data_IF_272537458458
#
_entry.id   IF_272537458458
#
_cell.length_a   1.000
_cell.length_b   1.000
_cell.length_c   1.000
_cell.angle_alpha   90.00
_cell.angle_beta   90.00
_cell.angle_gamma   90.00
#
_symmetry.space_group_name_H-M   'P 1'
#
loop_
_entity.id
_entity.type
_entity.pdbx_description
1 polymer ?
#
# COMPACT_ATOMS: atom_id res chain seq x y z
N UNK A 1 -2.09 -18.76 11.76
CA UNK A 1 -2.22 -17.49 12.28
C UNK A 1 -0.39 -17.50 12.42
N UNK A 2 0.05 -18.31 12.75
CA UNK A 2 1.27 -18.43 12.68
C UNK A 2 2.23 -17.94 11.59
N UNK A 3 1.62 -18.14 10.24
CA UNK A 3 2.70 -17.79 9.51
C UNK A 3 2.30 -15.75 9.27
N UNK A 4 1.30 -15.25 9.64
CA UNK A 4 1.45 -13.78 9.67
C UNK A 4 2.42 -12.65 10.81
N UNK A 5 2.22 -13.37 12.07
CA UNK A 5 2.96 -12.71 12.96
C UNK A 5 5.08 -13.27 12.38
N UNK A 6 4.73 -14.51 11.81
CA UNK A 6 6.48 -14.29 11.20
C UNK A 6 6.66 -13.93 9.97
N UNK A 7 5.45 -13.21 9.51
CA UNK A 7 5.91 -12.20 8.47
C UNK A 7 6.08 -10.63 9.43
N UNK A 8 5.37 -10.26 10.13
CA UNK A 8 5.07 -8.87 10.60
C UNK A 8 6.87 -9.04 11.46
N UNK A 9 7.06 -10.11 12.40
CA UNK A 9 8.41 -10.48 13.53
C UNK A 9 9.73 -10.51 12.27
N UNK A 10 9.80 -11.17 11.20
CA UNK A 10 10.58 -11.85 10.32
C UNK A 10 10.24 -11.03 8.99
N UNK A 11 10.26 -10.02 8.58
CA UNK A 11 9.79 -9.43 7.24
C UNK A 11 11.23 -9.94 6.36
N UNK A 12 12.42 -10.07 6.33
CA UNK A 12 13.49 -10.90 5.51
C UNK A 12 13.09 -12.00 5.28
N UNK A 13 12.54 -12.95 6.05
CA UNK A 13 12.49 -14.52 5.91
C UNK A 13 11.37 -14.56 5.22
N UNK A 14 10.21 -13.56 5.15
CA UNK A 14 9.09 -13.84 4.58
C UNK A 14 9.21 -13.78 2.93
N UNK A 15 10.18 -12.21 2.85
CA UNK A 15 10.65 -12.31 1.40
C UNK A 15 11.75 -12.56 0.90
N UNK A 16 12.66 -13.45 1.61
CA UNK A 16 13.07 -14.72 0.89
C UNK A 16 12.39 -15.85 0.64
N UNK A 17 10.96 -16.44 1.59
CA UNK A 17 10.37 -17.46 1.35
C UNK A 17 9.56 -17.66 0.41
N UNK A 18 9.19 -16.07 -0.69
CA UNK A 18 8.19 -16.21 -1.34
C UNK A 18 6.28 -16.15 -0.90
N UNK A 19 6.24 -16.03 0.24
CA UNK A 19 4.97 -16.43 0.53
C UNK A 19 3.42 -16.14 -0.22
N UNK A 20 3.36 -16.70 -1.14
CA UNK A 20 2.24 -16.10 -2.05
C UNK A 20 1.07 -16.52 -1.59
N UNK A 21 0.65 -17.09 -0.73
CA UNK A 21 -0.83 -16.97 0.03
C UNK A 21 -0.34 -15.49 0.70
N UNK A 22 0.11 -14.97 2.00
CA UNK A 22 0.09 -13.73 2.55
C UNK A 22 -0.04 -12.40 1.76
N UNK A 23 1.37 -13.01 0.85
CA UNK A 23 0.90 -11.85 -0.47
C UNK A 23 -0.70 -11.31 -1.32
N UNK A 24 -1.35 -12.36 -1.72
CA UNK A 24 -2.52 -12.11 -2.31
C UNK A 24 -3.37 -12.32 -1.21
N UNK A 25 -3.13 -12.56 0.42
CA UNK A 25 -3.94 -12.23 1.11
C UNK A 25 -3.99 -10.66 1.56
N UNK A 26 -3.07 -10.10 1.13
CA UNK A 26 -2.98 -8.66 1.73
C UNK A 26 -3.38 -7.89 0.76
N UNK A 27 -2.79 -8.50 -0.26
CA UNK A 27 -3.37 -7.33 -1.80
C UNK A 27 -4.82 -7.37 -1.75
N UNK A 28 -5.16 -8.60 -1.57
CA UNK A 28 -6.95 -9.24 -1.56
C UNK A 28 -7.41 -7.92 -0.56
N UNK A 29 -6.95 -7.92 0.81
CA UNK A 29 -7.08 -7.34 2.22
C UNK A 29 -7.76 -6.10 1.76
N UNK A 30 -6.46 -5.61 1.51
CA UNK A 30 -6.14 -4.08 1.06
C UNK A 30 -7.46 -3.51 0.40
N UNK A 31 -7.70 -4.41 -0.93
CA UNK A 31 -8.66 -3.42 -1.66
C UNK A 31 -9.72 -4.03 -1.31
N UNK A 32 -10.17 -4.43 -0.52
CA UNK A 32 -11.39 -4.94 -0.01
C UNK A 32 -11.29 -3.79 0.94
N UNK A 33 -10.75 -3.47 1.60
CA UNK A 33 -10.73 -2.20 2.77
C UNK A 33 -10.89 -1.05 2.20
N UNK A 34 -10.08 -0.62 1.04
CA UNK A 34 -10.26 0.30 -0.27
C UNK A 34 -11.38 0.81 -1.13
N UNK A 35 -12.02 -0.33 -0.92
CA UNK A 35 -13.29 -0.68 -2.13
C UNK A 35 -14.74 -1.17 -1.62
N UNK A 36 -14.48 -1.58 -0.72
CA UNK A 36 -16.10 -1.88 0.75
C UNK A 36 -16.04 -1.37 1.41
N UNK A 37 -14.80 -1.40 2.36
CA UNK A 37 -15.14 -0.28 3.99
C UNK A 37 -14.76 0.81 3.84
N UNK A 38 -14.07 1.51 3.16
CA UNK A 38 -13.97 3.01 3.40
C UNK A 38 -15.79 3.54 2.88
N UNK A 39 -16.47 3.08 1.33
CA UNK A 39 -17.45 3.60 1.02
C UNK A 39 -18.88 3.08 2.08
N UNK A 40 -18.64 2.02 2.89
CA UNK A 40 -19.82 1.18 3.82
C UNK A 40 -19.60 2.49 5.04
N UNK A 41 -18.47 2.24 5.65
CA UNK A 41 -18.22 3.15 6.70
C UNK A 41 -18.85 4.53 6.50
N UNK A 42 -18.29 5.63 5.50
CA UNK A 42 -18.92 6.48 4.73
C UNK A 42 -20.40 6.41 4.51
N UNK A 43 -20.95 5.75 4.58
CA UNK A 43 -22.43 5.60 4.42
C UNK A 43 -23.47 5.17 5.48
N UNK A 44 -22.61 4.85 6.73
CA UNK A 44 -23.02 4.49 8.25
C UNK A 44 -22.77 5.79 8.97
N UNK A 45 -22.19 6.83 8.77
CA UNK A 45 -21.64 7.67 9.56
C UNK A 45 -22.24 9.18 8.75
N UNK A 46 -22.78 9.32 7.45
CA UNK A 46 -23.36 10.15 6.75
C UNK A 46 -24.37 9.51 5.79
N UNK A 47 -25.54 10.21 6.13
CA UNK A 47 -27.13 9.32 5.38
C UNK A 47 -27.10 10.06 3.85
N UNK A 48 -26.77 11.01 3.55
CA UNK A 48 -26.20 12.15 2.85
C UNK A 48 -25.40 11.61 1.36
N UNK A 49 -24.37 10.49 1.58
CA UNK A 49 -23.61 9.61 0.84
C UNK A 49 -24.48 8.73 -0.11
N UNK A 50 -24.08 8.64 -1.75
CA UNK A 50 -24.96 8.05 -2.38
C UNK A 50 -25.11 6.49 -2.26
N UNK A 51 -25.74 5.29 -1.82
CA UNK A 51 -26.03 3.88 -1.47
C UNK A 51 -24.35 3.15 -2.33
N UNK A 52 -23.70 2.72 -1.76
CA UNK A 52 -22.47 1.74 -2.66
C UNK A 52 -23.13 1.18 -3.90
N UNK A 53 -22.95 1.33 -4.73
CA UNK A 53 -23.48 0.57 -6.20
C UNK A 53 -22.45 -0.31 -5.78
N UNK A 54 -23.09 -1.75 -6.13
CA UNK A 54 -21.97 -2.67 -6.52
C UNK A 54 -21.21 -2.73 -7.54
N UNK A 55 -21.77 -1.78 -8.52
CA UNK A 55 -20.75 -1.69 -9.94
C UNK A 55 -19.91 -0.68 -9.68
N UNK A 56 -20.62 0.18 -8.57
CA UNK A 56 -19.19 1.00 -8.45
C UNK A 56 -18.02 0.26 -7.61
N UNK A 57 -17.83 -0.54 -6.70
CA UNK A 57 -17.25 -1.51 -5.87
C UNK A 57 -16.73 -2.37 -6.60
N UNK A 58 -17.33 -3.16 -7.73
CA UNK A 58 -16.77 -3.98 -8.69
C UNK A 58 -15.67 -3.16 -9.74
N UNK A 59 -16.14 -2.21 -9.84
CA UNK A 59 -15.01 -1.30 -10.73
C UNK A 59 -13.95 -0.99 -10.56
N UNK A 60 -13.84 -0.65 -8.62
CA UNK A 60 -12.63 -0.64 -8.19
C UNK A 60 -12.21 -1.33 -7.56
N UNK A 61 -12.93 -2.24 -7.16
CA UNK A 61 -11.62 -3.40 -7.27
C UNK A 61 -10.88 -4.19 -8.36
N UNK A 62 -11.84 -4.00 -9.34
CA UNK A 62 -11.00 -4.10 -10.97
C UNK A 62 -9.77 -3.51 -10.82
N UNK A 63 -10.03 -1.66 -10.71
CA UNK A 63 -9.22 -0.80 -10.79
C UNK A 63 -7.93 -1.10 -9.97
N UNK A 64 -7.99 -1.31 -8.21
CA UNK A 64 -7.44 -2.33 -7.79
C UNK A 64 -6.24 -3.00 -8.17
N UNK A 65 -6.94 -3.96 -8.74
CA UNK A 65 -5.84 -5.48 -9.01
C UNK A 65 -5.11 -4.88 -10.27
N UNK A 66 -5.80 -3.95 -11.41
CA UNK A 66 -4.55 -3.23 -12.55
C UNK A 66 -3.95 -2.31 -12.21
N UNK A 67 -4.04 -1.55 -10.86
CA UNK A 67 -2.99 -0.55 -10.36
C UNK A 67 -1.62 -1.76 -9.89
N UNK A 68 -2.15 -2.52 -8.70
CA UNK A 68 -1.18 -3.66 -8.24
C UNK A 68 -0.39 -4.05 -9.44
N UNK A 69 -0.89 -4.77 -10.07
CA UNK A 69 0.14 -5.30 -11.77
C UNK A 69 1.07 -4.49 -12.51
N UNK A 70 0.26 -2.90 -12.67
CA UNK A 70 0.87 -1.83 -13.02
C UNK A 70 2.00 -1.32 -11.91
N UNK A 71 2.14 -1.21 -11.20
CA UNK A 71 2.96 -0.86 -10.24
C UNK A 71 3.92 -1.84 -10.67
N UNK A 72 4.00 -3.31 -10.07
CA UNK A 72 5.03 -4.19 -10.26
C UNK A 72 5.44 -4.44 -11.81
N UNK A 73 5.04 -3.97 -12.98
CA UNK A 73 5.33 -4.05 -13.72
C UNK A 73 6.40 -2.95 -14.08
N UNK A 74 6.23 -1.51 -13.26
CA UNK A 74 7.16 -0.19 -13.55
C UNK A 74 8.32 -0.60 -12.58
N UNK A 75 8.04 -0.93 -11.28
CA UNK A 75 8.92 -1.57 -10.15
C UNK A 75 9.75 -2.88 -10.78
N UNK A 76 9.47 -3.78 -11.31
CA UNK A 76 10.23 -4.61 -12.28
C UNK A 76 11.51 -3.92 -13.35
N UNK A 77 10.80 -2.82 -14.17
CA UNK A 77 11.57 -2.12 -15.41
C UNK A 77 12.46 -1.48 -15.11
N UNK A 78 11.96 -0.66 -13.60
CA UNK A 78 13.18 0.69 -12.79
C UNK A 78 14.57 -0.70 -12.35
N UNK A 79 13.98 -1.50 -11.45
CA UNK A 79 14.72 -2.40 -11.30
C UNK A 79 15.57 -2.88 -12.43
N UNK A 80 15.14 -3.56 -13.42
CA UNK A 80 15.62 -4.38 -13.76
C UNK A 80 16.82 -3.55 -14.89
N UNK A 81 16.59 -2.07 -15.29
CA UNK A 81 17.43 -1.07 -15.68
C UNK A 81 18.63 -0.72 -14.61
N UNK A 82 18.45 -1.17 -13.00
CA UNK A 82 19.47 -0.44 -12.33
C UNK A 82 20.06 -2.53 -12.57
N UNK A 83 20.19 -3.21 -13.11
CA UNK A 83 20.80 -4.61 -13.10
C UNK A 83 20.01 -5.74 -12.17
N UNK A 84 18.61 -5.51 -11.78
CA UNK A 84 18.03 -6.59 -10.95
C UNK A 84 17.85 -8.12 -12.01
N UNK A 85 18.18 -9.13 -11.91
CA UNK A 85 18.29 -10.01 -12.75
C UNK A 85 16.74 -11.23 -12.53
N UNK A 86 15.96 -10.55 -11.32
CA UNK A 86 14.89 -11.20 -11.18
C UNK A 86 13.48 -10.78 -11.57
N UNK A 87 12.69 -12.25 -12.12
CA UNK A 87 11.84 -12.06 -13.03
C UNK A 87 10.66 -11.23 -12.39
N UNK A 88 9.49 -10.80 -13.46
CA UNK A 88 8.52 -9.96 -13.41
C UNK A 88 7.61 -10.75 -12.06
N UNK A 89 7.48 -11.86 -12.35
CA UNK A 89 6.68 -12.83 -11.71
C UNK A 89 6.92 -13.15 -10.09
N UNK A 90 8.39 -12.90 -9.92
CA UNK A 90 8.69 -12.86 -8.31
C UNK A 90 8.28 -11.44 -7.80
N UNK A 91 8.05 -10.48 -8.76
CA UNK A 91 7.93 -9.26 -8.10
C UNK A 91 6.22 -9.03 -7.72
N UNK A 92 5.63 -9.49 -8.45
CA UNK A 92 4.03 -9.91 -8.31
C UNK A 92 3.66 -10.64 -6.97
N UNK A 93 4.54 -11.86 -6.86
CA UNK A 93 4.53 -12.95 -5.38
C UNK A 93 5.29 -12.12 -4.32
N UNK A 94 5.81 -10.90 -4.34
CA UNK A 94 6.38 -10.90 -3.09
C UNK A 94 6.20 -9.24 -2.69
N UNK A 95 6.03 -8.44 -3.84
CA UNK A 95 5.32 -7.07 -3.49
C UNK A 95 4.34 -6.50 -2.55
N UNK A 96 3.42 -7.86 -2.56
CA UNK A 96 2.26 -7.50 -1.58
C UNK A 96 2.83 -7.59 -0.40
N UNK A 97 3.29 -8.01 -0.01
CA UNK A 97 4.31 -8.51 1.39
C UNK A 97 4.31 -6.43 2.11
N UNK A 98 4.57 -5.98 1.42
CA UNK A 98 5.02 -4.04 1.67
C UNK A 98 3.09 -3.76 1.95
N UNK A 99 2.11 -4.25 1.43
CA UNK A 99 0.81 -3.48 1.18
C UNK A 99 0.50 -3.83 3.28
N UNK A 100 1.03 -4.18 3.95
CA UNK A 100 0.40 -4.60 5.41
C UNK A 100 0.57 -3.43 5.96
N UNK A 101 1.80 -2.37 5.96
CA UNK A 101 1.40 -0.79 6.28
C UNK A 101 0.74 -0.19 5.76
N UNK A 102 0.61 -0.36 4.31
CA UNK A 102 -0.56 0.60 3.63
C UNK A 102 -1.82 -0.31 4.36
N UNK A 103 -2.28 -1.27 4.42
CA UNK A 103 -3.38 -1.54 4.85
C UNK A 103 -3.87 -0.96 6.24
N UNK A 104 -2.50 -0.91 7.01
CA UNK A 104 -3.38 -0.24 8.33
C UNK A 104 -3.20 1.13 8.07
N UNK A 105 -2.51 1.53 7.54
CA UNK A 105 -2.51 3.51 6.86
C UNK A 105 -3.98 3.23 6.00
N UNK A 106 -4.73 2.67 5.29
CA UNK A 106 -5.67 2.74 4.73
C UNK A 106 -7.15 2.78 5.46
N UNK A 107 -6.91 1.54 7.05
CA UNK A 107 -8.01 1.95 7.91
C UNK A 107 -7.86 2.90 8.59
N UNK A 108 -6.27 3.43 9.26
CA UNK A 108 -6.16 4.37 9.45
C UNK A 108 -6.92 5.93 9.26
N UNK A 109 -6.70 6.01 7.84
CA UNK A 109 -7.70 7.12 6.80
C UNK A 109 -9.09 7.32 7.36
N UNK A 110 -9.43 5.98 6.96
CA UNK A 110 -10.64 5.62 6.72
C UNK A 110 -11.48 6.15 7.84
N UNK A 111 -10.69 5.65 9.19
CA UNK A 111 -11.36 6.27 10.16
C UNK A 111 -11.03 7.71 10.78
N UNK A 112 -10.03 8.44 10.78
CA UNK A 112 -9.83 9.82 10.58
C UNK A 112 -10.96 10.55 9.97
N UNK A 113 -11.14 10.35 8.25
CA UNK A 113 -12.23 10.80 7.69
C UNK A 113 -13.39 10.32 8.04
N UNK A 114 -13.94 9.26 8.50
CA UNK A 114 -15.25 9.51 8.97
C UNK A 114 -15.73 10.22 10.28
N UNK A 115 -14.47 10.11 11.26
CA UNK A 115 -14.66 11.06 12.10
C UNK A 115 -13.95 12.13 12.58
N UNK A 116 -13.54 12.72 11.11
CA UNK A 116 -12.58 13.99 11.21
C UNK A 116 -13.20 15.03 12.18
N UNK A 117 -14.44 15.26 12.62
CA UNK A 117 -14.46 16.55 13.17
C UNK A 117 -14.17 15.91 15.01
N UNK A 118 -13.81 14.69 15.23
CA UNK A 118 -13.70 14.41 16.39
C UNK A 118 -12.29 14.36 16.70
N UNK A 119 -11.17 13.66 15.46
CA UNK A 119 -9.58 14.11 15.50
C UNK A 119 -9.16 15.19 15.26
N UNK A 120 -10.09 16.14 14.44
CA UNK A 120 -9.44 17.14 13.96
C UNK A 120 -9.73 18.41 14.36
N UNK A 121 -10.61 18.44 15.25
CA UNK A 121 -11.21 19.60 16.48
C UNK A 121 -10.12 19.38 17.42
N UNK A 122 -9.86 18.15 17.98
CA UNK A 122 -9.16 17.81 19.52
C UNK A 122 -7.40 17.45 18.76
N UNK A 123 -6.70 18.64 19.53
CA UNK A 123 -5.07 18.43 19.18
C UNK A 123 -4.69 17.30 19.13
N UNK A 124 -4.80 16.32 20.58
CA UNK A 124 -3.80 15.78 20.94
C UNK A 124 -4.23 13.98 19.77
N UNK A 125 -5.94 14.43 19.81
CA UNK A 125 -6.37 13.04 18.72
C UNK A 125 -5.02 13.10 17.04
N UNK A 126 -5.06 14.61 16.98
CA UNK A 126 -4.35 14.88 15.57
C UNK A 126 -2.99 14.62 16.00
N UNK A 127 -2.34 14.92 17.07
CA UNK A 127 -1.29 14.51 17.06
C UNK A 127 -0.84 12.98 17.00
N UNK A 128 -1.42 12.63 17.79
CA UNK A 128 -1.80 10.96 18.15
C UNK A 128 -1.72 10.12 16.73
N UNK A 129 -2.80 10.28 15.96
CA UNK A 129 -2.83 10.20 14.53
C UNK A 129 -1.89 10.27 14.18
N UNK A 130 -1.05 11.51 13.91
CA UNK A 130 0.26 12.01 12.99
C UNK A 130 1.29 11.21 13.37
N UNK A 131 1.71 10.89 14.56
CA UNK A 131 2.61 9.76 14.71
C UNK A 131 2.73 8.40 14.21
N UNK A 132 1.39 8.13 14.69
CA UNK A 132 0.97 6.61 14.11
C UNK A 132 0.83 6.44 12.36
N UNK A 133 0.52 7.68 11.99
CA UNK A 133 0.86 7.80 10.19
C UNK A 133 2.68 7.96 9.84
N UNK A 134 3.51 8.67 10.57
CA UNK A 134 4.99 8.52 10.75
C UNK A 134 5.82 6.98 10.78
N UNK A 135 5.09 6.87 11.95
CA UNK A 135 5.58 5.43 12.59
C UNK A 135 4.95 4.69 10.92
N UNK A 136 3.78 4.06 10.63
CA UNK A 136 3.66 3.15 9.87
C UNK A 136 4.15 4.06 7.83
N UNK A 137 4.81 5.03 7.74
CA UNK A 137 5.29 5.22 6.40
C UNK A 137 7.06 5.53 6.91
N UNK A 138 7.31 4.92 8.17
CA UNK A 138 9.10 4.68 8.44
C UNK A 138 9.05 2.95 7.88
N UNK A 139 7.84 2.23 8.63
CA UNK A 139 7.92 0.66 8.59
C UNK A 139 7.87 0.50 6.91
N UNK A 140 6.77 1.26 6.59
CA UNK A 140 6.70 1.01 4.58
C UNK A 140 7.85 1.56 3.95
N UNK A 141 9.00 2.18 4.39
CA UNK A 141 10.10 2.64 4.47
C UNK A 141 11.23 1.15 4.37
N UNK A 142 11.49 1.04 5.43
CA UNK A 142 11.84 0.04 5.94
C UNK A 142 11.76 -1.43 4.97
N UNK A 143 10.39 -2.06 4.42
CA UNK A 143 10.12 -3.03 3.85
C UNK A 143 10.51 -3.26 2.50
N UNK A 144 10.16 -1.63 2.12
CA UNK A 144 10.45 -1.51 1.02
C UNK A 144 12.09 -1.44 0.73
N UNK A 145 13.05 -0.96 1.24
CA UNK A 145 14.65 -1.33 1.51
C UNK A 145 14.83 -2.66 1.20
N UNK A 146 14.38 -3.73 1.63
CA UNK A 146 14.37 -4.86 2.35
C UNK A 146 13.77 -5.65 0.91
N UNK A 147 13.25 -4.89 0.24
CA UNK A 147 12.37 -6.03 -0.87
C UNK A 147 13.52 -5.54 -2.12
N UNK A 148 13.86 -4.23 -1.91
CA UNK A 148 15.07 -3.88 -3.07
C UNK A 148 16.26 -4.51 -2.93
N UNK A 149 16.72 -5.10 -1.65
CA UNK A 149 17.72 -5.47 -1.32
C UNK A 149 17.83 -7.35 -1.76
N UNK A 150 16.64 -8.11 -0.85
CA UNK A 150 16.25 -9.21 -1.01
C UNK A 150 15.51 -10.09 -2.01
N UNK A 151 14.92 -8.77 -3.04
CA UNK A 151 13.71 -9.92 -3.89
C UNK A 151 14.73 -8.91 -5.12
N UNK A 152 14.72 -7.47 -5.20
CA UNK A 152 15.46 -7.40 -6.48
C UNK A 152 16.95 -7.31 -6.82
N UNK A 153 17.80 -7.64 -5.81
CA UNK A 153 18.81 -8.09 -5.64
C UNK A 153 19.76 -7.20 -5.76
N UNK A 154 19.36 -6.02 -5.92
CA UNK A 154 19.80 -4.39 -6.24
C UNK A 154 21.44 -4.77 -4.88
N UNK A 155 22.52 -3.89 -5.40
CA UNK A 155 23.63 -3.70 -3.91
C UNK A 155 23.92 -2.53 -4.06
N UNK A 156 24.71 -2.08 -2.98
CA UNK A 156 25.33 -0.82 -3.01
C UNK A 156 24.29 0.38 -3.09
N UNK A 157 24.66 1.31 -4.30
CA UNK A 157 24.47 2.46 -4.68
C UNK A 157 23.39 2.67 -5.33
N UNK A 158 23.18 1.43 -6.37
CA UNK A 158 21.76 1.24 -7.17
C UNK A 158 20.51 0.86 -6.14
N UNK A 159 20.61 0.04 -5.13
CA UNK A 159 19.23 0.53 -3.85
C UNK A 159 18.96 1.70 -3.72
N UNK A 160 19.97 3.26 -3.49
CA UNK A 160 19.65 4.17 -3.65
C UNK A 160 18.68 4.60 -4.78
N UNK A 161 19.57 4.79 -5.82
CA UNK A 161 19.46 4.83 -7.09
C UNK A 161 17.66 4.50 -7.00
N UNK A 162 17.43 3.48 -7.08
CA UNK A 162 16.18 2.49 -7.26
C UNK A 162 14.84 3.26 -6.33
N UNK A 163 15.47 3.45 -5.12
CA UNK A 163 14.76 4.23 -4.35
C UNK A 163 14.27 5.19 -4.30
N UNK A 164 15.21 6.13 -5.08
CA UNK A 164 14.93 8.04 -5.59
C UNK A 164 13.89 7.85 -6.65
N UNK A 165 14.29 6.62 -7.73
CA UNK A 165 13.80 7.32 -9.24
C UNK A 165 12.56 6.71 -8.62
N UNK A 166 11.91 5.53 -7.64
CA UNK A 166 10.78 4.96 -7.77
C UNK A 166 9.83 5.62 -6.51
N UNK A 167 10.34 6.66 -5.72
CA UNK A 167 9.61 7.55 -4.84
C UNK A 167 9.31 8.62 -5.69
N UNK A 168 9.60 9.29 -6.45
CA UNK A 168 9.86 10.48 -7.50
C UNK A 168 8.11 9.73 -8.33
N UNK A 169 8.64 8.71 -8.69
CA UNK A 169 7.53 8.15 -9.37
C UNK A 169 6.04 7.55 -8.33
N UNK A 170 6.09 7.51 -7.32
CA UNK A 170 5.13 7.36 -6.58
C UNK A 170 4.49 8.87 -6.01
N UNK A 171 5.55 9.41 -5.78
CA UNK A 171 4.99 10.74 -5.77
C UNK A 171 4.00 11.62 -6.80
N UNK A 172 4.47 11.29 -8.13
CA UNK A 172 3.92 12.02 -9.68
C UNK A 172 2.63 10.91 -9.69
N UNK A 173 2.47 9.94 -9.32
CA UNK A 173 1.29 9.63 -8.71
C UNK A 173 0.30 9.57 -8.04
N UNK A 174 0.81 10.03 -6.97
CA UNK A 174 -0.04 10.72 -5.48
C UNK A 174 -0.46 12.07 -6.64
N UNK A 175 0.47 12.68 -7.18
CA UNK A 175 -0.15 13.89 -7.65
C UNK A 175 -1.25 14.12 -8.81
N UNK A 176 -1.47 13.21 -9.31
CA UNK A 176 -2.02 12.88 -10.58
C UNK A 176 -2.89 12.29 -9.94
N UNK A 177 -3.54 11.40 -8.95
CA UNK A 177 -4.36 10.92 -8.37
C UNK A 177 -5.44 12.03 -8.08
N UNK A 178 -4.51 12.88 -6.92
CA UNK A 178 -5.15 13.87 -6.52
C UNK A 178 -5.58 15.08 -7.10
N UNK A 179 -5.38 15.05 -8.79
CA UNK A 179 -5.58 15.84 -9.62
C UNK A 179 -6.92 15.45 -10.02
N UNK A 180 -7.26 14.09 -10.45
CA UNK A 180 -8.26 13.54 -10.51
C UNK A 180 -9.51 13.02 -9.70
N UNK A 181 -9.14 13.66 -8.41
CA UNK A 181 -10.26 13.53 -7.25
C UNK A 181 -10.39 11.98 -6.72
N UNK A 182 -9.17 11.34 -6.93
CA UNK A 182 -8.68 10.52 -5.92
C UNK A 182 -7.94 10.21 -4.55
N UNK A 183 -8.86 10.56 -3.62
CA UNK A 183 -8.05 11.18 -2.84
C UNK A 183 -6.89 10.37 -1.92
N UNK A 184 -7.32 9.00 -1.91
CA UNK A 184 -5.80 7.83 -1.36
C UNK A 184 -5.95 7.21 -2.88
N UNK A 185 -3.92 7.42 -2.80
CA UNK A 185 -3.58 6.60 -4.12
C UNK A 185 -3.57 5.12 -3.72
N UNK A 186 -4.65 4.17 -4.20
CA UNK A 186 -4.14 2.88 -4.03
C UNK A 186 -3.03 2.55 -4.45
N UNK A 187 -1.55 3.01 -4.24
CA UNK A 187 -0.03 2.80 -4.52
C UNK A 187 0.40 2.38 -2.72
#
# INVERSE_FOLDING_TARGET
MNSFFEILNHPMEAFRNKNKAATWLLVVFTIIIDTVFIPLMDWFADAQHPTPSIYMILRTTLWGCVSYLAICVVFWAICKYLGSKTRLKTYIQTWGLTFFPTLLCSFAVAFSETFFTVFWNNSIWGILLSIVFIGILIWKTILYVIFLREVAGLKGNRIIGAFVVIGIMIIALALFNGYVGLKTPIL
#
